data_IF_588214293296
#
_entry.id   IF_588214293296
#
_cell.length_a   1.000
_cell.length_b   1.000
_cell.length_c   1.000
_cell.angle_alpha   90.00
_cell.angle_beta   90.00
_cell.angle_gamma   90.00
#
_symmetry.space_group_name_H-M   'P 1'
#
loop_
_entity.id
_entity.type
_entity.pdbx_description
1 polymer ?
#
# COMPACT_ATOMS: atom_id res chain seq x y z
N UNK A 1 3.94 10.89 27.05
CA UNK A 1 3.24 12.15 27.04
C UNK A 1 3.86 12.97 25.72
N UNK A 2 5.01 13.66 25.72
CA UNK A 2 5.78 14.68 24.83
C UNK A 2 5.84 13.93 23.65
N UNK A 3 5.92 12.47 23.22
CA UNK A 3 5.78 12.13 22.07
C UNK A 3 4.85 12.07 21.18
N UNK A 4 3.67 11.77 21.96
CA UNK A 4 2.28 11.74 21.54
C UNK A 4 1.56 13.08 21.36
N UNK A 5 1.90 13.86 21.65
CA UNK A 5 1.42 15.61 21.10
C UNK A 5 2.56 15.97 20.19
N UNK A 6 3.84 15.57 20.18
CA UNK A 6 4.88 15.62 19.16
C UNK A 6 3.54 15.52 17.69
N UNK A 7 3.55 13.88 17.40
CA UNK A 7 3.18 13.37 16.91
C UNK A 7 1.83 13.81 16.49
N UNK A 8 0.77 14.44 17.45
CA UNK A 8 -0.45 14.76 16.76
C UNK A 8 -0.07 16.23 16.22
N UNK A 9 0.34 16.79 17.00
CA UNK A 9 0.72 18.10 16.21
C UNK A 9 1.90 18.43 14.73
N UNK A 10 2.53 17.48 14.56
CA UNK A 10 2.91 17.24 13.25
C UNK A 10 1.84 16.75 12.26
N UNK A 11 0.97 15.72 12.77
CA UNK A 11 -0.09 15.25 11.92
C UNK A 11 -1.13 16.14 11.74
N UNK A 12 -1.82 16.68 12.41
CA UNK A 12 -2.48 17.97 12.36
C UNK A 12 -1.52 19.39 11.12
N UNK A 13 -0.44 19.96 11.55
CA UNK A 13 -0.02 20.14 10.12
C UNK A 13 -0.03 20.25 9.19
N UNK A 14 0.17 18.28 8.78
CA UNK A 14 -0.30 17.72 7.57
C UNK A 14 -1.44 17.95 6.80
N UNK A 15 -2.00 17.68 5.83
CA UNK A 15 -2.79 17.12 4.82
C UNK A 15 -3.44 16.22 5.51
N UNK A 16 -4.86 16.70 5.93
CA UNK A 16 -5.70 17.04 5.20
C UNK A 16 -6.28 18.56 6.32
N UNK A 17 -5.46 18.62 7.32
CA UNK A 17 -6.03 19.32 8.53
C UNK A 17 -5.32 20.70 8.55
N UNK A 18 -3.94 20.67 7.94
CA UNK A 18 -3.25 22.06 8.06
C UNK A 18 -3.64 23.56 8.96
N UNK A 19 -3.72 22.81 10.29
CA UNK A 19 -3.54 23.47 11.12
C UNK A 19 -3.11 24.41 11.69
N UNK A 20 -1.74 24.29 11.20
CA UNK A 20 -0.56 24.85 11.99
C UNK A 20 -0.30 25.25 13.66
N UNK A 21 -0.05 23.81 13.65
CA UNK A 21 0.01 24.13 15.98
C UNK A 21 1.21 24.17 16.36
N UNK A 22 1.78 24.72 17.29
CA UNK A 22 2.66 24.41 18.02
C UNK A 22 2.47 23.53 18.93
N UNK A 23 3.60 23.13 19.48
CA UNK A 23 3.40 22.21 21.08
C UNK A 23 2.54 23.18 22.43
N UNK A 24 3.46 24.38 22.48
CA UNK A 24 2.70 25.31 23.18
C UNK A 24 1.08 25.77 23.30
N UNK A 25 0.92 26.12 21.82
CA UNK A 25 -0.70 26.45 21.37
C UNK A 25 -1.07 25.49 21.16
N UNK A 26 -0.88 24.18 20.66
CA UNK A 26 -1.85 22.82 21.01
C UNK A 26 -2.17 22.79 22.77
N UNK A 27 -1.06 22.73 23.65
CA UNK A 27 -1.41 21.89 24.66
C UNK A 27 -2.13 23.65 26.01
N UNK A 28 -2.50 24.71 25.01
CA UNK A 28 -3.14 25.79 25.62
C UNK A 28 -4.70 26.00 25.12
N UNK A 29 -4.92 24.69 24.62
CA UNK A 29 -5.89 25.01 23.86
C UNK A 29 -7.19 24.30 24.87
N UNK A 30 -8.45 25.25 25.13
CA UNK A 30 -9.50 24.92 25.93
C UNK A 30 -9.98 23.56 25.78
N UNK A 31 -11.11 23.40 26.57
CA UNK A 31 -11.65 22.06 26.15
C UNK A 31 -12.71 21.89 24.95
N UNK A 32 -13.75 23.18 25.09
CA UNK A 32 -13.81 23.35 23.72
C UNK A 32 -13.55 23.20 22.11
N UNK A 33 -12.20 23.97 22.66
CA UNK A 33 -11.77 24.20 21.44
C UNK A 33 -10.96 22.29 21.00
N UNK A 34 -10.72 21.61 22.15
CA UNK A 34 -9.85 20.32 21.78
C UNK A 34 -11.05 19.31 21.32
N UNK A 35 -12.26 19.22 21.92
CA UNK A 35 -13.80 19.39 21.46
C UNK A 35 -13.63 18.97 19.61
N UNK A 36 -14.16 20.44 19.52
CA UNK A 36 -14.42 20.62 18.45
C UNK A 36 -13.10 19.71 16.88
N UNK A 37 -11.71 20.29 17.66
CA UNK A 37 -10.80 19.45 16.57
C UNK A 37 -10.68 17.99 16.55
N UNK A 38 -11.32 17.39 17.71
CA UNK A 38 -11.75 16.10 17.72
C UNK A 38 -12.63 15.86 16.82
N UNK A 39 -13.98 16.82 16.93
CA UNK A 39 -14.55 16.89 15.63
C UNK A 39 -14.51 17.10 14.23
N UNK A 40 -13.65 17.94 14.09
CA UNK A 40 -12.84 17.54 12.84
C UNK A 40 -12.02 16.77 12.54
N UNK A 41 -11.46 16.41 13.00
CA UNK A 41 -10.79 15.14 13.23
C UNK A 41 -11.56 13.72 12.76
N UNK A 42 -12.71 13.87 13.53
CA UNK A 42 -13.48 12.58 12.78
C UNK A 42 -14.38 12.83 11.94
N UNK A 43 -14.89 14.60 11.41
CA UNK A 43 -15.52 14.97 10.24
C UNK A 43 -14.48 14.08 8.99
N UNK A 44 -12.76 14.32 9.01
CA UNK A 44 -12.41 13.78 7.97
C UNK A 44 -12.45 12.39 7.85
N UNK A 45 -12.98 11.72 9.04
CA UNK A 45 -13.18 10.18 9.10
C UNK A 45 -14.37 9.66 8.59
N UNK A 46 -15.70 10.49 8.83
CA UNK A 46 -17.28 10.24 8.26
C UNK A 46 -17.12 11.81 8.17
N UNK A 47 -17.62 12.32 6.94
CA UNK A 47 -18.17 13.50 6.47
C UNK A 47 -19.66 13.64 7.54
N UNK A 48 -20.30 12.60 7.79
CA UNK A 48 -21.89 13.08 8.51
C UNK A 48 -21.25 13.54 9.87
N UNK A 49 -20.13 13.47 10.47
CA UNK A 49 -19.60 13.96 11.78
C UNK A 49 -19.14 15.34 11.63
N UNK A 50 -19.22 16.27 10.74
CA UNK A 50 -18.67 17.46 10.59
C UNK A 50 -19.83 18.15 11.34
N UNK A 51 -19.42 18.66 12.51
CA UNK A 51 -20.81 19.54 13.53
C UNK A 51 -20.46 20.29 14.30
N UNK A 52 -20.57 21.55 14.08
CA UNK A 52 -19.78 22.91 15.03
C UNK A 52 -20.65 22.05 16.66
N UNK A 53 -19.65 21.89 17.65
CA UNK A 53 -19.89 21.38 18.70
C UNK A 53 -20.49 22.44 19.71
N UNK A 54 -20.78 23.75 19.05
CA UNK A 54 -21.17 24.87 20.18
C UNK A 54 -22.88 24.95 19.61
N UNK A 55 -23.10 24.31 18.75
CA UNK A 55 -24.94 23.73 18.06
C UNK A 55 -25.18 22.17 18.76
N UNK A 56 -24.37 21.73 18.41
CA UNK A 56 -25.34 20.36 20.26
C UNK A 56 -24.61 20.45 21.22
N UNK A 57 -26.05 20.19 22.66
CA UNK A 57 -26.11 19.96 23.64
C UNK A 57 -24.58 19.04 23.92
N UNK A 58 -23.69 19.19 24.81
CA UNK A 58 -22.50 18.54 25.21
C UNK A 58 -22.48 16.92 25.75
N UNK A 59 -23.91 16.26 25.85
CA UNK A 59 -24.24 15.02 25.68
C UNK A 59 -24.57 14.53 24.49
N UNK A 60 -25.41 15.19 23.84
CA UNK A 60 -25.19 14.70 21.99
C UNK A 60 -23.52 14.37 21.37
N UNK A 61 -23.18 15.61 21.84
CA UNK A 61 -21.52 15.28 20.99
C UNK A 61 -21.29 13.91 21.11
N UNK A 62 -21.14 14.24 22.81
CA UNK A 62 -20.31 13.11 23.54
C UNK A 62 -21.10 11.01 23.33
N UNK A 63 -22.02 11.48 23.02
CA UNK A 63 -22.72 10.13 22.42
C UNK A 63 -22.51 10.22 20.83
N UNK A 64 -22.52 11.43 20.04
CA UNK A 64 -22.53 11.25 18.71
C UNK A 64 -20.61 10.63 18.46
N UNK A 65 -19.67 11.21 19.15
CA UNK A 65 -18.46 10.67 19.47
C UNK A 65 -18.45 9.46 19.71
N UNK A 66 -18.53 8.90 21.03
CA UNK A 66 -18.63 7.83 21.58
C UNK A 66 -19.37 6.62 20.31
N UNK A 67 -20.22 6.61 19.57
CA UNK A 67 -21.01 5.57 18.71
C UNK A 67 -19.99 5.50 17.21
N UNK A 68 -19.40 6.64 16.93
CA UNK A 68 -18.41 6.11 15.94
C UNK A 68 -17.24 6.32 16.65
N UNK A 69 -16.50 6.06 17.50
CA UNK A 69 -15.78 5.58 17.89
C UNK A 69 -15.48 3.73 18.40
N UNK A 70 -17.41 3.73 18.84
CA UNK A 70 -17.54 2.18 18.77
C UNK A 70 -17.59 1.63 17.23
N UNK A 71 -18.20 1.91 16.59
CA UNK A 71 -17.81 1.74 15.01
C UNK A 71 -16.54 1.62 14.59
N UNK A 72 -15.29 2.39 14.58
CA UNK A 72 -14.10 2.63 14.61
C UNK A 72 -13.26 1.32 14.97
N UNK A 73 -14.12 0.57 16.57
CA UNK A 73 -13.52 -0.37 16.96
C UNK A 73 -12.10 0.80 18.74
N UNK A 74 -12.34 1.68 18.47
CA UNK A 74 -11.69 1.92 19.91
C UNK A 74 -11.98 1.64 21.11
N UNK A 75 -10.56 1.34 21.56
CA UNK A 75 -10.58 0.87 23.12
C UNK A 75 -9.84 1.73 24.20
N UNK A 76 -10.67 2.38 24.87
CA UNK A 76 -9.91 3.30 25.65
C UNK A 76 -8.63 2.62 26.69
N UNK A 77 -7.83 3.24 26.43
CA UNK A 77 -6.96 3.12 27.62
C UNK A 77 -7.05 3.09 29.22
N UNK A 78 -7.20 1.68 30.10
CA UNK A 78 -8.21 1.57 31.28
C UNK A 78 -8.86 0.80 31.01
N UNK A 79 -9.44 0.11 29.52
CA UNK A 79 -10.22 -0.96 29.40
C UNK A 79 -12.02 -0.67 29.69
N UNK A 80 -12.42 -1.77 29.90
CA UNK A 80 -14.07 -1.38 29.87
C UNK A 80 -14.34 -0.84 31.45
N UNK A 81 -14.18 -0.87 32.18
CA UNK A 81 -14.25 -0.48 33.94
C UNK A 81 -14.12 1.15 33.75
N UNK A 82 -13.11 1.40 32.90
CA UNK A 82 -13.78 3.33 32.93
C UNK A 82 -14.56 3.63 31.98
N UNK A 83 -15.64 3.17 31.59
CA UNK A 83 -16.42 3.72 30.62
C UNK A 83 -17.05 4.89 30.56
N UNK A 84 -17.45 5.35 32.24
CA UNK A 84 -18.78 6.04 32.53
C UNK A 84 -17.38 7.15 33.01
N UNK A 85 -16.05 7.04 33.13
CA UNK A 85 -14.79 8.32 33.25
C UNK A 85 -14.72 8.72 31.78
N UNK A 86 -14.52 7.68 31.11
CA UNK A 86 -14.39 8.13 29.87
C UNK A 86 -15.25 9.25 28.89
N UNK A 87 -16.49 8.70 29.09
CA UNK A 87 -18.12 9.51 28.99
C UNK A 87 -18.06 10.45 29.54
N UNK A 88 -17.69 10.76 30.22
CA UNK A 88 -17.63 11.88 31.52
C UNK A 88 -16.14 12.63 31.01
N UNK A 89 -15.18 12.37 30.13
CA UNK A 89 -14.33 12.76 29.92
C UNK A 89 -14.05 13.34 28.39
N UNK A 90 -15.18 12.93 27.87
CA UNK A 90 -15.83 13.39 26.44
C UNK A 90 -16.70 14.45 26.72
N UNK A 91 -17.49 14.29 27.27
CA UNK A 91 -18.94 15.30 27.75
C UNK A 91 -17.46 16.66 28.19
N UNK A 92 -16.74 16.49 29.09
CA UNK A 92 -15.70 17.83 29.89
C UNK A 92 -14.72 18.10 28.97
N UNK A 93 -14.21 17.86 27.76
CA UNK A 93 -13.12 17.90 26.80
C UNK A 93 -11.67 17.34 27.41
N UNK A 94 -11.79 16.69 28.66
CA UNK A 94 -10.79 16.24 29.40
C UNK A 94 -9.43 15.83 28.35
N UNK A 95 -8.13 16.48 28.50
CA UNK A 95 -6.97 16.58 27.80
C UNK A 95 -6.46 15.12 28.39
N UNK A 96 -6.18 13.92 29.02
CA UNK A 96 -6.30 12.89 29.78
C UNK A 96 -6.83 11.70 28.63
N UNK A 97 -8.29 12.41 28.20
CA UNK A 97 -9.11 11.53 27.37
C UNK A 97 -9.27 11.86 25.80
N UNK A 98 -9.13 13.13 25.63
CA UNK A 98 -9.08 13.01 23.83
C UNK A 98 -7.38 13.17 23.13
N UNK A 99 -6.25 13.30 24.17
CA UNK A 99 -5.16 12.82 23.75
C UNK A 99 -4.95 11.85 23.39
N UNK A 100 -5.01 10.70 24.03
CA UNK A 100 -4.94 9.57 23.84
C UNK A 100 -5.91 8.96 21.90
N UNK A 101 -6.84 9.56 22.26
CA UNK A 101 -7.90 9.48 21.24
C UNK A 101 -7.40 9.91 20.34
N UNK A 102 -6.94 11.44 19.71
CA UNK A 102 -6.53 11.94 18.81
C UNK A 102 -5.43 11.17 18.23
N UNK A 103 -4.07 10.68 19.32
CA UNK A 103 -2.82 10.19 18.91
C UNK A 103 -3.82 9.04 18.03
N UNK A 104 -4.53 8.06 18.55
CA UNK A 104 -4.93 6.90 17.84
C UNK A 104 -5.48 7.12 16.12
N UNK A 105 -6.53 8.20 16.17
CA UNK A 105 -7.36 8.65 14.80
C UNK A 105 -6.09 8.83 14.04
N UNK A 106 -5.14 9.43 14.36
CA UNK A 106 -4.08 10.30 13.62
C UNK A 106 -3.38 9.14 12.78
N UNK A 107 -3.20 7.93 13.57
CA UNK A 107 -2.33 7.05 13.07
C UNK A 107 -2.37 6.27 12.20
N UNK A 108 -3.60 5.93 11.91
CA UNK A 108 -4.71 4.98 11.01
C UNK A 108 -5.97 5.76 10.23
N UNK A 109 -5.55 6.83 9.82
CA UNK A 109 -6.62 7.62 9.07
C UNK A 109 -7.15 7.15 8.21
N UNK A 110 -6.41 6.77 7.21
CA UNK A 110 -7.10 5.80 5.69
C UNK A 110 -7.78 4.70 6.03
N UNK A 111 -7.23 4.12 7.26
CA UNK A 111 -7.87 2.39 7.38
C UNK A 111 -9.79 2.88 7.99
N UNK A 112 -9.03 4.47 8.95
CA UNK A 112 -10.23 4.50 9.68
C UNK A 112 -11.19 4.78 8.96
N UNK A 113 -11.12 5.82 7.45
CA UNK A 113 -11.60 6.04 6.45
C UNK A 113 -12.81 4.85 5.92
N UNK A 114 -11.73 4.19 5.70
CA UNK A 114 -12.03 2.52 4.80
C UNK A 114 -13.23 1.86 5.59
N UNK A 115 -12.57 2.26 7.15
CA UNK A 115 -13.53 1.26 8.28
C UNK A 115 -15.23 1.95 8.13
N UNK A 116 -14.98 3.58 8.43
CA UNK A 116 -16.56 4.57 8.46
C UNK A 116 -16.69 4.26 7.21
N UNK A 117 -16.42 3.75 6.52
CA UNK A 117 -17.38 3.53 4.51
C UNK A 117 -18.04 2.42 4.67
N UNK A 118 -17.36 1.16 5.30
CA UNK A 118 -17.71 0.20 4.96
C UNK A 118 -18.74 -0.02 6.41
N UNK A 119 -18.62 0.60 7.23
CA UNK A 119 -19.96 0.28 8.76
C UNK A 119 -21.09 0.99 7.92
N UNK A 120 -21.21 2.32 7.30
CA UNK A 120 -22.35 2.23 6.70
C UNK A 120 -23.19 1.38 6.10
N UNK A 121 -22.18 0.34 5.08
CA UNK A 121 -22.76 -0.87 4.62
C UNK A 121 -23.15 -2.55 5.47
N UNK A 122 -22.10 -2.37 6.35
CA UNK A 122 -21.89 -3.59 6.92
C UNK A 122 -22.70 -3.68 8.76
N UNK A 123 -22.78 -2.39 8.71
CA UNK A 123 -23.48 -2.74 9.95
C UNK A 123 -25.43 -3.11 9.86
N UNK A 124 -25.82 -4.67 10.30
CA UNK A 124 -26.79 -4.88 10.13
C UNK A 124 -27.94 -3.97 10.82
N UNK A 125 -29.05 -3.83 9.98
CA UNK A 125 -30.46 -3.65 10.62
C UNK A 125 -30.47 -4.46 11.07
N UNK A 126 -30.91 -4.70 12.99
CA UNK A 126 -31.49 -5.50 13.72
C UNK A 126 -32.88 -5.59 13.20
N UNK A 127 -33.65 -6.84 12.54
CA UNK A 127 -34.79 -6.68 12.53
C UNK A 127 -35.40 -8.13 13.34
N UNK A 128 -36.49 -7.35 14.67
CA UNK A 128 -37.09 -7.88 15.49
C UNK A 128 -37.18 -9.36 14.77
N UNK A 129 -37.74 -10.70 15.96
CA UNK A 129 -38.54 -12.22 15.14
C UNK A 129 -39.52 -11.77 14.56
N UNK A 130 -40.34 -10.82 15.55
CA UNK A 130 -41.89 -11.12 15.59
C UNK A 130 -42.25 -10.25 14.15
N UNK A 131 -41.53 -9.23 13.35
CA UNK A 131 -41.77 -8.66 12.00
C UNK A 131 -41.21 -9.65 11.21
N UNK A 132 -40.28 -10.64 11.63
CA UNK A 132 -39.20 -11.94 10.61
C UNK A 132 -41.04 -12.98 10.24
N UNK A 133 -41.90 -12.75 11.10
CA UNK A 133 -43.04 -13.67 10.96
C UNK A 133 -43.90 -13.77 9.62
N UNK A 134 -43.50 -11.76 9.16
CA UNK A 134 -44.01 -11.57 7.98
C UNK A 134 -43.13 -12.44 6.51
N UNK A 135 -43.67 -13.33 5.65
CA UNK A 135 -43.25 -13.99 4.72
C UNK A 135 -42.34 -13.03 3.82
N UNK A 136 -42.89 -11.62 3.56
CA UNK A 136 -42.41 -10.83 2.73
C UNK A 136 -41.11 -9.99 3.58
N UNK A 137 -41.62 -9.58 4.60
CA UNK A 137 -40.36 -9.02 5.70
C UNK A 137 -39.10 -10.02 5.57
N UNK A 138 -39.37 -11.40 5.76
CA UNK A 138 -38.78 -12.05 5.70
C UNK A 138 -37.73 -12.37 4.44
N UNK A 139 -38.32 -12.80 3.89
CA UNK A 139 -37.70 -12.55 1.88
C UNK A 139 -37.11 -11.64 2.06
N UNK A 140 -37.49 -9.76 1.80
CA UNK A 140 -36.35 -8.52 1.88
C UNK A 140 -35.32 -8.93 2.97
N UNK A 141 -35.42 -9.46 3.77
CA UNK A 141 -34.35 -9.47 4.98
C UNK A 141 -33.61 -10.32 4.24
N UNK A 142 -33.68 -11.54 4.08
CA UNK A 142 -32.57 -12.60 3.35
C UNK A 142 -31.97 -11.75 2.03
N UNK A 143 -33.21 -11.32 0.83
CA UNK A 143 -32.30 -10.71 -0.44
C UNK A 143 -31.46 -9.09 -0.02
N UNK A 144 -31.83 -8.46 1.67
CA UNK A 144 -30.73 -7.30 1.84
C UNK A 144 -29.74 -8.24 2.46
N UNK A 145 -29.79 -9.24 3.64
CA UNK A 145 -28.01 -10.31 3.20
C UNK A 145 -27.69 -10.34 2.56
N UNK A 146 -27.81 -11.07 1.45
CA UNK A 146 -27.35 -11.68 0.35
C UNK A 146 -26.69 -10.27 -0.58
N UNK A 147 -27.58 -9.41 -0.51
CA UNK A 147 -26.72 -7.98 -1.31
C UNK A 147 -25.61 -7.38 -0.17
N UNK A 148 -25.78 -7.16 0.72
CA UNK A 148 -24.65 -7.47 1.75
C UNK A 148 -23.35 -7.91 1.62
N UNK A 149 -23.55 -9.56 1.68
CA UNK A 149 -22.48 -10.32 1.16
C UNK A 149 -22.04 -10.40 -0.46
N UNK A 150 -22.73 -9.67 -1.08
CA UNK A 150 -22.27 -9.65 -2.51
C UNK A 150 -21.62 -8.05 -2.67
N UNK A 151 -22.06 -7.43 -1.95
CA UNK A 151 -20.89 -5.81 -1.53
C UNK A 151 -20.11 -6.38 -1.08
N UNK A 152 -19.14 -7.06 -0.26
CA UNK A 152 -18.17 -7.49 0.38
C UNK A 152 -17.53 -8.47 -0.45
N UNK A 153 -18.04 -9.03 -0.95
CA UNK A 153 -17.03 -9.85 -2.37
C UNK A 153 -16.58 -8.82 -3.13
N UNK A 154 -17.73 -8.30 -3.83
CA UNK A 154 -17.05 -7.01 -4.86
C UNK A 154 -15.95 -6.08 -4.29
N UNK A 155 -16.55 -5.71 -3.01
CA UNK A 155 -15.10 -4.71 -2.54
C UNK A 155 -13.92 -4.86 -2.47
N UNK A 156 -14.17 -6.53 -1.89
CA UNK A 156 -12.56 -7.14 -1.50
C UNK A 156 -11.80 -7.19 -3.22
N UNK A 157 -13.07 -7.29 -3.92
CA UNK A 157 -12.10 -7.88 -5.12
C UNK A 157 -11.72 -6.62 -5.99
N UNK A 158 -12.25 -5.11 -5.87
CA UNK A 158 -12.03 -3.92 -5.91
C UNK A 158 -10.66 -3.16 -5.84
N UNK A 159 -11.04 -3.91 -4.07
CA UNK A 159 -9.64 -3.65 -3.45
C UNK A 159 -8.13 -4.14 -3.87
N UNK A 160 -8.49 -5.44 -4.15
CA UNK A 160 -7.36 -6.33 -4.71
C UNK A 160 -6.58 -5.71 -6.22
N UNK A 161 -7.60 -5.24 -6.70
CA UNK A 161 -7.32 -4.73 -8.14
C UNK A 161 -6.91 -3.86 -8.05
N UNK A 162 -7.08 -3.02 -7.07
CA UNK A 162 -6.04 -1.06 -6.67
C UNK A 162 -5.03 -1.64 -6.19
N UNK A 163 -4.82 -2.32 -5.33
CA UNK A 163 -4.00 -2.97 -5.03
C UNK A 163 -2.45 -4.05 -6.04
N UNK A 164 -3.37 -4.66 -6.98
CA UNK A 164 -2.12 -5.30 -7.63
C UNK A 164 -1.17 -4.56 -8.94
N UNK A 165 -0.89 -3.32 -8.28
CA UNK A 165 0.46 -3.16 -8.77
C UNK A 165 1.10 -2.93 -10.04
N UNK A 166 -0.01 -2.60 -11.02
CA UNK A 166 0.19 -2.25 -11.94
C UNK A 166 0.18 -0.62 -12.13
N UNK A 167 0.78 0.56 -11.63
CA UNK A 167 0.59 1.92 -11.92
C UNK A 167 0.70 2.24 -13.35
N UNK A 168 -0.70 2.22 -13.72
CA UNK A 168 -1.06 2.63 -15.38
C UNK A 168 -0.03 4.21 -15.71
N UNK A 169 0.40 5.15 -14.23
CA UNK A 169 0.81 5.60 -14.51
C UNK A 169 2.78 5.79 -15.00
N UNK A 170 3.28 4.52 -14.36
CA UNK A 170 4.71 3.77 -14.87
C UNK A 170 5.01 3.91 -15.96
N UNK A 171 3.78 3.01 -16.75
CA UNK A 171 3.48 2.81 -17.91
C UNK A 171 3.61 3.79 -18.91
N UNK A 172 3.15 4.28 -18.99
CA UNK A 172 2.45 5.59 -19.37
C UNK A 172 3.73 6.53 -19.47
N UNK A 173 4.54 6.92 -18.25
CA UNK A 173 5.85 7.46 -17.99
C UNK A 173 7.21 7.16 -19.06
N UNK A 174 7.17 5.73 -19.11
CA UNK A 174 8.16 4.27 -19.73
C UNK A 174 7.63 4.60 -21.01
N UNK A 175 6.60 4.47 -21.43
CA UNK A 175 5.93 4.64 -23.03
C UNK A 175 6.61 6.19 -23.77
N UNK A 176 6.60 7.13 -22.84
CA UNK A 176 6.77 8.78 -23.49
C UNK A 176 8.19 8.49 -23.22
N UNK A 177 9.58 8.53 -22.11
CA UNK A 177 10.35 8.11 -22.08
C UNK A 177 10.99 6.94 -23.47
N UNK A 178 10.43 6.36 -23.77
CA UNK A 178 10.77 5.64 -25.24
C UNK A 178 11.02 5.83 -25.79
N UNK A 179 9.43 6.80 -26.99
CA UNK A 179 9.07 7.70 -27.53
C UNK A 179 10.35 8.78 -27.74
N UNK A 180 10.27 9.47 -27.20
CA UNK A 180 11.56 10.52 -26.52
C UNK A 180 12.59 9.77 -27.08
N UNK A 181 13.12 8.86 -26.81
CA UNK A 181 14.49 8.02 -27.46
C UNK A 181 14.11 7.51 -28.48
N UNK A 182 13.37 7.04 -29.39
CA UNK A 182 12.89 6.68 -30.30
C UNK A 182 13.07 8.57 -31.49
N UNK A 183 12.77 9.70 -31.04
CA UNK A 183 12.79 10.82 -31.93
C UNK A 183 14.12 11.14 -32.34
N UNK A 184 15.34 11.03 -30.60
CA UNK A 184 16.41 11.39 -30.77
C UNK A 184 17.31 10.80 -31.91
N UNK A 185 16.53 9.30 -31.50
CA UNK A 185 17.60 8.49 -32.59
C UNK A 185 17.63 8.53 -33.76
N UNK A 186 15.62 8.50 -34.10
CA UNK A 186 15.56 8.97 -35.83
C UNK A 186 16.19 10.24 -35.77
N UNK A 187 16.33 11.55 -35.61
CA UNK A 187 17.14 13.09 -35.72
C UNK A 187 18.44 12.42 -36.02
N UNK A 188 19.03 11.81 -34.86
CA UNK A 188 20.57 11.16 -35.09
C UNK A 188 20.83 10.45 -36.29
N UNK A 189 20.08 9.52 -36.34
CA UNK A 189 20.52 9.33 -37.77
C UNK A 189 20.06 9.95 -39.02
N UNK A 190 19.07 10.83 -39.25
CA UNK A 190 19.06 11.69 -40.55
C UNK A 190 20.16 12.83 -40.33
N UNK A 191 20.58 12.97 -39.51
CA UNK A 191 21.89 14.18 -39.20
C UNK A 191 23.08 12.98 -39.94
N UNK A 192 23.31 11.89 -39.86
CA UNK A 192 24.07 10.88 -40.14
C UNK A 192 23.82 10.65 -41.31
N UNK A 193 23.04 10.12 -41.79
CA UNK A 193 22.82 9.95 -43.01
C UNK A 193 23.10 11.38 -43.44
N UNK A 194 22.17 12.35 -43.74
CA UNK A 194 22.77 13.59 -44.39
C UNK A 194 24.27 13.86 -45.28
N UNK A 195 25.46 13.02 -44.05
CA UNK A 195 26.58 13.10 -44.20
C UNK A 195 27.17 12.23 -44.55
N UNK A 196 26.83 11.12 -44.99
CA UNK A 196 26.50 9.79 -45.51
C UNK A 196 26.36 10.07 -46.68
N UNK A 197 25.71 10.72 -47.02
CA UNK A 197 25.21 10.68 -48.88
C UNK A 197 26.17 11.73 -49.44
N UNK A 198 26.97 12.75 -48.88
CA UNK A 198 27.67 13.43 -49.25
C UNK A 198 28.88 12.56 -50.22
N UNK A 199 29.34 11.30 -49.67
CA UNK A 199 30.35 10.17 -49.77
C UNK A 199 29.89 9.54 -51.11
N UNK A 200 31.02 9.50 -52.13
CA UNK A 200 30.65 8.80 -53.28
C UNK A 200 30.31 7.24 -53.38
N UNK A 201 29.41 6.15 -53.90
CA UNK A 201 29.59 5.22 -53.90
C UNK A 201 28.82 4.56 -52.19
N UNK A 202 27.98 5.80 -51.49
CA UNK A 202 28.15 5.27 -50.36
C UNK A 202 26.75 4.40 -49.93
N UNK A 203 26.11 4.24 -50.74
CA UNK A 203 25.34 2.90 -50.95
C UNK A 203 26.19 1.39 -50.72
N UNK A 204 26.81 1.49 -51.41
CA UNK A 204 27.55 -0.08 -51.40
C UNK A 204 28.41 -0.10 -50.03
N UNK A 205 29.17 1.06 -49.61
CA UNK A 205 30.11 1.32 -48.36
C UNK A 205 29.28 0.72 -47.36
N UNK A 206 27.92 1.47 -47.60
CA UNK A 206 26.82 1.30 -46.18
C UNK A 206 26.90 -0.25 -46.13
N UNK A 207 26.14 -0.92 -47.65
CA UNK A 207 26.19 -2.48 -47.15
C UNK A 207 27.57 -3.15 -46.92
N UNK A 208 28.48 -2.85 -47.47
CA UNK A 208 30.04 -3.50 -46.90
C UNK A 208 30.16 -3.23 -45.34
N UNK A 209 29.99 -2.15 -44.85
CA UNK A 209 29.71 -1.83 -43.51
C UNK A 209 28.65 -2.56 -42.38
N UNK A 210 27.76 -2.90 -43.03
CA UNK A 210 26.42 -3.47 -42.42
C UNK A 210 26.78 -4.64 -42.27
N UNK A 211 27.50 -5.34 -43.31
CA UNK A 211 27.79 -6.84 -43.45
C UNK A 211 29.28 -7.43 -42.97
N UNK A 212 30.33 -6.14 -42.42
CA UNK A 212 31.36 -6.34 -41.25
C UNK A 212 30.82 -5.80 -39.89
N UNK A 213 29.88 -4.97 -39.60
CA UNK A 213 28.95 -4.77 -38.70
C UNK A 213 28.51 -6.35 -37.60
N UNK A 214 28.11 -6.41 -38.90
CA UNK A 214 26.79 -8.52 -38.52
C UNK A 214 28.06 -9.13 -38.32
N UNK A 215 29.36 -9.47 -39.29
CA UNK A 215 30.59 -10.61 -38.60
C UNK A 215 31.13 -10.27 -37.71
N UNK A 216 30.97 -9.12 -36.87
CA UNK A 216 31.51 -8.36 -35.70
C UNK A 216 31.03 -9.19 -34.97
N UNK A 217 29.90 -8.45 -34.48
CA UNK A 217 28.67 -9.28 -33.77
C UNK A 217 28.66 -10.66 -33.48
N UNK A 218 28.77 -11.51 -34.67
CA UNK A 218 28.87 -13.01 -35.14
C UNK A 218 30.16 -13.30 -34.12
N UNK A 219 31.55 -12.56 -34.08
CA UNK A 219 32.81 -12.98 -33.91
C UNK A 219 32.41 -12.88 -32.42
N UNK A 220 31.77 -11.68 -31.68
CA UNK A 220 31.56 -11.46 -30.37
C UNK A 220 31.15 -12.44 -29.43
N UNK A 221 30.10 -12.68 -30.20
CA UNK A 221 29.04 -13.93 -29.60
C UNK A 221 29.38 -15.18 -29.53
N UNK A 222 30.37 -15.49 -30.83
CA UNK A 222 31.22 -16.78 -30.53
C UNK A 222 32.11 -17.24 -29.32
N UNK A 223 32.41 -15.56 -29.30
CA UNK A 223 33.89 -15.74 -28.27
C UNK A 223 33.19 -15.78 -27.15
N UNK A 224 32.30 -15.33 -26.96
CA UNK A 224 31.76 -15.33 -25.48
C UNK A 224 30.94 -16.64 -25.22
N UNK A 225 30.38 -17.25 -26.22
CA UNK A 225 30.05 -18.69 -26.12
C UNK A 225 31.03 -19.58 -26.12
N UNK A 226 32.48 -19.44 -26.40
CA UNK A 226 33.50 -20.14 -26.42
C UNK A 226 34.00 -20.14 -24.70
N UNK A 227 33.77 -18.93 -24.48
CA UNK A 227 33.99 -18.83 -22.76
C UNK A 227 33.77 -19.06 -21.86
N UNK A 228 32.07 -18.98 -21.87
CA UNK A 228 30.98 -19.76 -21.07
C UNK A 228 31.29 -21.16 -21.45
N UNK A 229 31.87 -22.18 -22.82
CA UNK A 229 31.55 -23.79 -22.35
C UNK A 229 32.89 -23.93 -21.89
N UNK A 230 34.11 -23.09 -22.31
CA UNK A 230 35.59 -23.44 -21.41
C UNK A 230 34.73 -23.39 -19.86
N UNK A 231 33.91 -22.47 -19.14
CA UNK A 231 34.17 -22.48 -18.08
C UNK A 231 33.00 -23.39 -17.18
N UNK A 232 32.08 -24.20 -18.20
CA UNK A 232 31.34 -25.24 -18.13
C UNK A 232 32.22 -26.86 -18.06
N UNK A 233 32.90 -26.43 -19.31
CA UNK A 233 34.06 -27.61 -18.97
C UNK A 233 34.79 -27.83 -18.13
N UNK A 234 35.33 -27.18 -17.14
CA UNK A 234 36.12 -26.45 -16.00
C UNK A 234 35.47 -26.86 -15.13
N UNK A 235 34.47 -26.64 -14.61
CA UNK A 235 33.60 -26.96 -13.86
C UNK A 235 32.96 -28.13 -13.64
N UNK A 236 32.56 -28.94 -14.71
CA UNK A 236 31.89 -30.31 -15.31
C UNK A 236 33.12 -31.43 -14.68
N UNK A 237 34.62 -31.02 -15.03
CA UNK A 237 35.73 -31.89 -14.73
C UNK A 237 35.89 -31.68 -13.72
N UNK A 238 36.16 -30.75 -12.71
CA UNK A 238 36.13 -30.36 -11.02
C UNK A 238 35.09 -31.10 -10.75
N UNK A 239 33.47 -31.54 -11.03
CA UNK A 239 32.81 -32.22 -10.42
C UNK A 239 33.26 -33.77 -10.55
N UNK A 240 33.27 -33.86 -12.00
CA UNK A 240 33.81 -35.46 -12.07
C UNK A 240 35.38 -35.43 -10.84
N UNK A 241 35.79 -34.89 -11.34
CA UNK A 241 37.10 -35.07 -10.52
C UNK A 241 36.77 -35.60 -9.10
N UNK A 242 35.94 -34.58 -8.52
CA UNK A 242 35.76 -34.98 -7.03
C UNK A 242 34.87 -36.22 -6.76
N UNK A 243 33.65 -36.32 -7.73
CA UNK A 243 33.46 -37.62 -7.46
C UNK A 243 33.98 -38.86 -7.97
N UNK A 244 34.94 -38.49 -8.19
CA UNK A 244 36.21 -40.06 -8.83
C UNK A 244 36.45 -40.17 -7.77
N UNK A 245 37.20 -38.86 -6.71
CA UNK A 245 37.73 -39.27 -5.10
C UNK A 245 36.53 -39.98 -4.53
N UNK A 246 35.63 -39.61 -4.12
CA UNK A 246 34.62 -39.80 -3.32
C UNK A 246 34.43 -41.65 -3.28
N UNK A 247 34.39 -41.59 -4.59
CA UNK A 247 34.08 -43.09 -5.50
C UNK A 247 34.99 -43.68 -4.92
N UNK A 248 36.60 -43.34 -5.20
CA UNK A 248 37.42 -43.98 -4.42
C UNK A 248 37.43 -44.63 -2.87
N UNK A 249 37.02 -43.60 -2.39
CA UNK A 249 36.81 -43.40 -1.00
C UNK A 249 36.07 -44.49 -0.35
N UNK A 250 34.92 -44.65 -1.06
CA UNK A 250 33.95 -45.47 -0.41
C UNK A 250 34.36 -47.09 -1.31
N UNK A 251 34.63 -47.15 -2.21
CA UNK A 251 35.43 -48.42 -2.69
C UNK A 251 36.46 -48.65 -1.42
N UNK A 252 37.54 -47.76 -1.21
CA UNK A 252 38.26 -48.03 -0.14
C UNK A 252 37.66 -48.66 1.53
N UNK A 253 36.91 -47.54 1.65
CA UNK A 253 35.83 -47.72 2.74
C UNK A 253 35.05 -49.40 3.10
N UNK A 254 34.66 -49.80 1.61
CA UNK A 254 34.26 -51.36 1.24
C UNK A 254 35.02 -52.22 2.06
N UNK A 255 36.45 -51.99 1.02
CA UNK A 255 37.36 -53.19 1.56
C UNK A 255 37.29 -53.15 2.96
N UNK A 256 38.35 -52.39 3.39
CA UNK A 256 38.08 -52.02 4.77
C UNK A 256 36.61 -52.49 5.83
N UNK A 257 35.91 -52.16 5.29
CA UNK A 257 34.55 -53.05 6.06
C UNK A 257 34.29 -54.63 5.38
N UNK A 258 35.04 -55.45 5.72
CA UNK A 258 34.83 -56.36 5.62
C UNK A 258 33.78 -57.30 7.03
N UNK A 259 32.67 -57.74 6.76
CA UNK A 259 32.10 -58.05 8.03
C UNK A 259 32.81 -59.38 8.89
N UNK A 260 32.41 -59.44 10.11
CA UNK A 260 32.66 -60.19 11.06
C UNK A 260 32.22 -61.56 10.67
#
# INVERSE_FOLDING_TARGET
MSDQLKFIVEKLNKEPFKKNFNLITFDSLESTQLLQLLSDVLGEIDPKHIVDIREELPEHTAKRMLTLLGILKYKPPGGTSDLSNFRQGLVTGSKPVIHPVLHWLLQRTNELKKRAYLARFLIKIDVPTEFLQDDTVADTNRQYEELMEAFKSLHKECEQLKTSGFSTAEIRRDITAMEEEKDQLVKRVERLRKRVETVQNHQRMLEMARQLRVEKEREENLTQQKQEQKNQLFHAEQRLHRVQLQLKDMRHAAVDSKPE
#
